data_IF_862440294181
#
_entry.id   IF_862440294181
#
_cell.length_a   1.000
_cell.length_b   1.000
_cell.length_c   1.000
_cell.angle_alpha   90.00
_cell.angle_beta   90.00
_cell.angle_gamma   90.00
#
_symmetry.space_group_name_H-M   'P 1'
#
loop_
_entity.id
_entity.type
_entity.pdbx_description
1 polymer ?
#
# COMPACT_ATOMS: atom_id res chain seq x y z
N UNK A 1 -10.41 -16.52 -11.34
CA UNK A 1 -9.35 -16.69 -11.58
C UNK A 1 -8.68 -15.55 -11.84
N UNK A 2 -9.05 -13.99 -12.43
CA UNK A 2 -8.92 -12.95 -12.22
C UNK A 2 -8.30 -12.20 -10.85
N UNK A 3 -8.47 -12.70 -9.83
CA UNK A 3 -8.19 -12.26 -7.97
C UNK A 3 -6.91 -13.00 -8.26
N UNK A 4 -6.91 -14.52 -8.38
CA UNK A 4 -5.25 -15.27 -7.92
C UNK A 4 -4.40 -15.02 -9.50
N UNK A 5 -4.43 -14.19 -10.54
CA UNK A 5 -3.35 -13.75 -11.12
C UNK A 5 -3.01 -12.48 -10.84
N UNK A 6 -4.26 -11.29 -10.37
CA UNK A 6 -3.86 -9.77 -9.69
C UNK A 6 -3.13 -10.21 -8.69
N UNK A 7 -3.30 -11.26 -7.32
CA UNK A 7 -2.34 -11.66 -6.95
C UNK A 7 -0.85 -11.70 -6.92
N UNK A 8 -0.81 -12.71 -8.22
CA UNK A 8 0.31 -13.01 -8.86
C UNK A 8 1.40 -11.77 -9.37
N UNK A 9 0.57 -10.92 -9.92
CA UNK A 9 0.89 -9.42 -10.23
C UNK A 9 1.36 -8.72 -9.56
N UNK A 10 0.99 -8.53 -8.06
CA UNK A 10 0.92 -7.33 -7.02
C UNK A 10 1.79 -8.38 -6.61
N UNK A 11 2.42 -9.82 -6.28
CA UNK A 11 3.38 -10.42 -5.55
C UNK A 11 4.78 -9.80 -6.35
N UNK A 12 4.70 -9.85 -7.72
CA UNK A 12 5.59 -9.67 -8.45
C UNK A 12 6.37 -7.89 -8.16
N UNK A 13 5.55 -7.09 -8.01
CA UNK A 13 5.71 -5.77 -7.70
C UNK A 13 6.17 -5.48 -6.47
N UNK A 14 6.20 -6.66 -5.73
CA UNK A 14 6.29 -6.48 -4.26
C UNK A 14 8.20 -5.93 -4.34
N UNK A 15 8.18 -4.89 -3.25
CA UNK A 15 9.32 -4.35 -2.90
C UNK A 15 9.93 -3.76 -1.54
N UNK A 16 10.87 -4.29 -0.74
CA UNK A 16 11.18 -3.82 0.45
C UNK A 16 12.05 -3.18 0.48
N UNK A 17 11.82 -1.63 1.73
CA UNK A 17 12.66 -0.86 2.05
C UNK A 17 12.90 -0.50 3.26
N UNK A 18 13.97 0.61 3.89
CA UNK A 18 13.90 0.78 5.23
C UNK A 18 14.86 -0.59 6.15
N UNK A 19 15.45 -1.08 4.91
CA UNK A 19 15.93 -2.44 6.30
C UNK A 19 14.99 -3.42 6.35
N UNK A 20 14.01 -3.80 5.34
CA UNK A 20 13.11 -4.49 5.00
C UNK A 20 11.88 -4.40 6.34
N UNK A 21 12.06 -3.75 6.86
CA UNK A 21 10.60 -2.89 7.75
C UNK A 21 9.47 -2.75 6.94
N UNK A 22 9.53 -1.88 5.87
CA UNK A 22 8.48 -1.48 4.89
C UNK A 22 8.06 -2.47 3.65
N UNK A 23 7.01 -2.94 3.21
CA UNK A 23 7.01 -3.64 2.04
C UNK A 23 5.98 -2.82 1.39
N UNK A 24 6.00 -2.57 0.03
CA UNK A 24 4.49 -2.54 -0.94
C UNK A 24 4.64 -2.88 -2.35
N UNK A 25 3.17 -2.71 -2.77
CA UNK A 25 2.91 -3.94 -3.90
C UNK A 25 2.36 -2.82 -4.43
N UNK A 26 2.11 -2.68 -5.82
CA UNK A 26 1.42 -1.56 -6.79
C UNK A 26 0.51 -3.08 -7.80
N UNK A 27 -0.78 -2.28 -8.80
CA UNK A 27 -1.33 -2.65 -9.59
C UNK A 27 -1.53 -1.55 -10.26
N UNK A 28 -1.25 -1.36 -11.48
CA UNK A 28 -1.80 -0.51 -12.84
C UNK A 28 -3.10 -0.73 -13.32
N UNK A 29 -3.52 0.21 -13.96
CA UNK A 29 -4.94 0.55 -14.70
C UNK A 29 -4.98 -1.10 -15.65
N UNK A 30 -3.58 -1.12 -15.96
CA UNK A 30 -3.03 -2.01 -17.13
C UNK A 30 -3.31 -3.14 -16.83
N UNK A 31 -2.73 -3.91 -15.10
CA UNK A 31 -2.91 -5.20 -14.92
C UNK A 31 -4.54 -5.31 -14.75
N UNK A 32 -5.17 -4.56 -14.36
CA UNK A 32 -6.50 -4.93 -14.14
C UNK A 32 -6.97 -5.31 -15.65
N UNK A 33 -6.90 -4.44 -16.52
CA UNK A 33 -7.07 -4.72 -18.03
C UNK A 33 -6.59 -5.82 -18.73
N UNK A 34 -5.62 -6.06 -18.93
CA UNK A 34 -4.98 -7.33 -19.02
C UNK A 34 -5.40 -8.75 -18.30
N UNK A 35 -6.13 -8.45 -17.24
CA UNK A 35 -6.62 -9.45 -16.74
C UNK A 35 -7.82 -9.75 -16.24
N UNK A 36 -8.69 -8.98 -17.11
CA UNK A 36 -10.15 -8.66 -16.83
C UNK A 36 -10.51 -8.74 -15.16
N UNK A 37 -9.63 -8.05 -14.85
CA UNK A 37 -10.07 -8.10 -13.11
C UNK A 37 -10.86 -6.67 -12.29
N UNK A 38 -11.05 -6.95 -11.41
CA UNK A 38 -12.14 -6.09 -9.96
C UNK A 38 -11.16 -5.16 -9.48
N UNK A 39 -11.59 -3.75 -9.22
CA UNK A 39 -10.70 -3.49 -7.56
C UNK A 39 -11.06 -4.34 -6.47
N UNK A 40 -12.26 -4.73 -6.35
CA UNK A 40 -13.04 -5.50 -5.66
C UNK A 40 -11.86 -7.43 -5.43
N UNK A 41 -11.42 -7.62 -6.72
CA UNK A 41 -10.61 -8.51 -6.17
C UNK A 41 -9.46 -8.38 -5.48
N UNK A 42 -8.88 -7.15 -5.50
CA UNK A 42 -7.38 -6.99 -4.56
C UNK A 42 -8.10 -6.83 -3.12
N UNK A 43 -8.68 -7.20 -2.48
CA UNK A 43 -9.22 -7.29 -1.00
C UNK A 43 -7.95 -7.63 -0.67
N UNK A 44 -7.63 -7.19 0.77
CA UNK A 44 -6.93 -7.91 1.87
C UNK A 44 -5.35 -8.27 1.04
N UNK A 45 -4.93 -7.88 -0.20
CA UNK A 45 -3.91 -8.03 -0.80
C UNK A 45 -2.27 -7.84 -0.08
N UNK A 46 -3.12 -6.50 0.72
CA UNK A 46 -1.90 -6.04 1.50
C UNK A 46 -1.62 -7.00 2.53
N UNK A 47 -2.36 -7.62 3.02
CA UNK A 47 -1.64 -8.61 4.43
C UNK A 47 -0.82 -9.34 3.64
N UNK A 48 -0.81 -9.99 2.59
CA UNK A 48 0.24 -10.53 2.06
C UNK A 48 1.52 -9.83 2.13
N UNK A 49 1.84 -8.49 2.42
CA UNK A 49 3.32 -7.81 2.68
C UNK A 49 3.31 -7.74 3.89
N UNK A 50 2.05 -7.73 4.97
CA UNK A 50 2.77 -7.68 6.25
C UNK A 50 2.98 -8.91 6.51
N UNK A 51 2.79 -10.50 6.17
CA UNK A 51 3.37 -11.36 6.03
C UNK A 51 4.12 -12.13 6.14
N UNK A 52 5.18 -11.04 5.54
CA UNK A 52 6.68 -11.01 5.48
C UNK A 52 7.11 -10.91 6.45
N UNK A 53 8.20 -11.72 6.38
CA UNK A 53 9.38 -11.88 7.89
C UNK A 53 9.96 -10.35 8.01
N UNK A 54 9.82 -9.89 9.14
CA UNK A 54 10.52 -8.42 9.49
C UNK A 54 10.05 -6.99 9.44
N UNK A 55 8.96 -7.34 8.46
CA UNK A 55 7.86 -6.16 7.45
C UNK A 55 6.73 -6.19 8.67
N UNK A 56 6.61 -4.77 8.79
CA UNK A 56 6.12 -4.46 10.24
C UNK A 56 5.13 -3.16 9.74
N UNK A 57 5.21 -2.85 8.50
CA UNK A 57 4.48 -1.62 7.66
C UNK A 57 4.59 -2.01 6.36
N UNK A 58 2.75 -2.57 5.45
CA UNK A 58 2.72 -2.47 4.35
C UNK A 58 1.87 -1.74 3.84
N UNK A 59 2.32 -1.11 2.36
CA UNK A 59 1.38 -0.02 1.93
C UNK A 59 1.07 -0.96 0.10
N UNK A 60 0.00 -0.84 -0.54
CA UNK A 60 -0.48 -1.07 -1.41
C UNK A 60 -1.11 -0.07 -2.11
N UNK A 61 -0.46 0.28 -3.70
CA UNK A 61 -0.75 0.74 -4.25
C UNK A 61 -1.58 0.53 -5.46
N UNK A 62 -2.90 1.08 -5.81
CA UNK A 62 -3.87 0.90 -6.64
C UNK A 62 -4.31 1.84 -7.94
N UNK A 63 -3.81 1.84 -8.99
CA UNK A 63 -4.38 2.88 -9.85
C UNK A 63 -5.71 2.70 -10.49
N UNK A 64 -6.69 3.95 -10.02
CA UNK A 64 -7.94 3.65 -10.53
C UNK A 64 -7.70 4.72 -12.42
N UNK A 65 -9.45 4.13 -12.56
CA UNK A 65 -9.37 5.44 -13.99
C UNK A 65 -9.04 6.94 -14.17
N UNK A 66 -9.41 7.13 -12.47
CA UNK A 66 -8.97 8.82 -12.55
C UNK A 66 -8.55 8.87 -10.65
N UNK A 67 -6.70 8.97 -10.80
CA UNK A 67 -6.54 8.79 -9.77
C UNK A 67 -5.52 7.46 -8.98
N UNK A 68 -5.74 7.41 -7.68
CA UNK A 68 -5.19 6.35 -6.99
C UNK A 68 -5.38 6.17 -5.98
N UNK A 69 -5.56 4.61 -5.36
CA UNK A 69 -5.58 4.95 -3.97
C UNK A 69 -3.95 3.83 -3.20
N UNK A 70 -4.22 4.39 -2.22
CA UNK A 70 -3.28 3.60 -1.11
C UNK A 70 -3.82 2.87 0.23
N UNK A 71 -3.72 1.70 0.08
CA UNK A 71 -3.86 1.05 1.26
C UNK A 71 -2.67 0.61 2.44
N UNK A 72 -2.98 1.06 3.48
CA UNK A 72 -1.54 1.13 4.67
C UNK A 72 -1.90 -0.19 6.03
N UNK A 73 -1.12 -0.94 5.82
CA UNK A 73 -1.71 -2.04 7.01
C UNK A 73 -0.03 -1.86 8.19
N UNK A 74 -0.29 -2.40 9.43
CA UNK A 74 0.92 -2.51 10.21
C UNK A 74 0.67 -4.05 10.81
N UNK A 75 1.87 -4.17 11.66
CA UNK A 75 1.75 -4.92 12.72
C UNK A 75 2.29 -3.99 13.69
N UNK A 76 1.64 -4.97 15.59
CA UNK A 76 1.74 -4.09 16.60
C UNK A 76 0.92 -3.38 16.53
N UNK A 77 1.69 -2.08 17.50
CA UNK A 77 1.14 -0.73 17.71
C UNK A 77 1.04 0.31 16.70
N UNK A 78 1.91 0.27 15.64
CA UNK A 78 1.95 1.35 14.62
C UNK A 78 0.56 1.77 14.23
N UNK A 79 0.49 3.08 14.31
CA UNK A 79 -0.70 3.85 14.28
C UNK A 79 -0.91 4.10 12.86
N UNK A 80 -0.78 3.25 11.59
CA UNK A 80 -1.45 3.44 10.23
C UNK A 80 -2.45 4.60 9.43
N UNK A 81 -3.72 4.71 10.68
CA UNK A 81 -4.90 5.93 10.04
C UNK A 81 -3.91 7.19 10.06
N UNK A 82 -2.71 7.22 11.23
CA UNK A 82 -2.28 8.23 11.40
C UNK A 82 -1.54 8.64 10.33
N UNK A 83 -0.54 8.07 9.38
CA UNK A 83 -0.21 7.58 8.19
C UNK A 83 -0.88 8.23 7.36
N UNK A 84 -2.10 7.74 7.09
CA UNK A 84 -2.96 7.76 6.27
C UNK A 84 -3.63 9.23 6.27
N UNK A 85 -3.64 9.74 7.37
CA UNK A 85 -3.99 11.19 7.77
C UNK A 85 -3.50 12.49 6.76
N UNK A 86 -1.91 12.12 7.28
CA UNK A 86 -1.26 12.86 6.55
C UNK A 86 -1.83 13.26 5.05
N UNK A 87 -2.41 12.11 4.45
CA UNK A 87 -2.73 12.16 2.77
C UNK A 87 -4.05 12.11 2.67
N UNK A 88 -4.86 12.95 3.92
CA UNK A 88 -6.22 12.78 3.69
C UNK A 88 -7.14 11.73 3.89
N UNK A 89 -6.49 10.70 4.26
CA UNK A 89 -7.05 9.36 4.66
C UNK A 89 -7.62 9.14 5.66
N UNK A 90 -7.84 7.84 6.32
CA UNK A 90 -8.34 7.40 7.61
C UNK A 90 -8.69 5.79 7.51
N UNK A 91 -9.35 5.86 8.64
CA UNK A 91 -9.16 3.94 8.93
C UNK A 91 -9.11 3.61 10.79
N UNK A 92 -8.23 2.39 10.90
CA UNK A 92 -7.98 1.76 12.16
C UNK A 92 -6.48 2.18 12.09
N UNK A 93 -6.15 2.12 13.40
CA UNK A 93 -4.87 2.05 14.26
C UNK A 93 -4.12 0.67 13.15
N UNK A 94 -4.69 -0.38 12.72
CA UNK A 94 -3.59 -1.27 11.83
C UNK A 94 -3.85 -1.64 10.60
N UNK A 95 -4.77 -0.48 10.21
CA UNK A 95 -5.57 -0.81 8.43
C UNK A 95 -6.24 0.37 8.25
N UNK A 96 -5.83 1.20 6.98
CA UNK A 96 -6.38 2.80 6.94
C UNK A 96 -5.49 2.67 5.56
N UNK A 97 -6.83 3.66 4.88
CA UNK A 97 -6.64 4.27 3.48
C UNK A 97 -6.08 5.70 2.94
N UNK A 98 -6.25 5.74 1.86
CA UNK A 98 -5.86 7.25 1.06
C UNK A 98 -6.31 6.95 0.08
N UNK A 99 -6.88 7.84 -0.96
CA UNK A 99 -7.46 7.90 -1.98
C UNK A 99 -7.12 9.28 -2.81
N UNK A 100 -6.57 9.47 -3.98
CA UNK A 100 -6.18 11.03 -4.33
C UNK A 100 -6.88 10.43 -5.87
N UNK A 101 -7.32 11.84 -5.81
CA UNK A 101 -8.11 12.51 -6.92
C UNK A 101 -7.36 13.04 -7.99
N UNK A 102 -7.24 12.62 -9.64
CA UNK A 102 -6.57 13.58 -10.63
C UNK A 102 -5.09 13.81 -10.22
N UNK A 103 -4.82 13.06 -9.40
CA UNK A 103 -2.91 12.45 -9.07
C UNK A 103 -2.82 11.28 -10.22
N UNK A 104 -0.99 11.48 -10.36
CA UNK A 104 -0.47 10.35 -10.94
C UNK A 104 0.05 9.89 -9.87
N UNK A 105 -0.41 8.32 -9.79
CA UNK A 105 0.48 7.44 -9.32
C UNK A 105 2.11 7.72 -8.76
N UNK A 106 2.26 7.12 -10.31
CA UNK A 106 3.93 7.42 -10.32
C UNK A 106 4.63 8.53 -9.39
N UNK A 107 4.01 9.71 -9.38
CA UNK A 107 4.68 10.91 -9.06
C UNK A 107 4.51 11.15 -7.52
N UNK A 108 3.33 10.04 -6.86
CA UNK A 108 3.45 10.58 -5.31
C UNK A 108 3.73 9.38 -4.59
N UNK A 109 4.16 8.32 -5.47
CA UNK A 109 4.50 7.18 -4.72
C UNK A 109 6.18 7.66 -3.71
N UNK A 110 6.99 7.95 -4.30
CA UNK A 110 8.20 8.26 -3.87
C UNK A 110 7.52 9.14 -2.33
N UNK A 111 7.50 10.34 -2.37
CA UNK A 111 6.72 10.91 -1.32
C UNK A 111 5.74 10.38 -0.37
N UNK A 112 5.06 9.53 -0.60
CA UNK A 112 4.24 8.83 -0.08
C UNK A 112 4.99 7.82 0.98
N UNK A 113 6.21 7.04 0.30
CA UNK A 113 7.11 5.72 0.62
C UNK A 113 8.47 6.80 1.45
N UNK A 114 8.82 7.77 1.26
CA UNK A 114 9.57 8.71 2.04
C UNK A 114 8.87 9.10 3.47
N UNK A 115 7.42 9.33 3.43
CA UNK A 115 6.91 9.90 4.79
C UNK A 115 7.00 8.32 5.77
N UNK A 116 6.14 7.55 5.24
CA UNK A 116 6.53 6.23 6.07
C UNK A 116 7.62 5.54 6.12
N UNK A 117 8.88 6.50 5.89
CA UNK A 117 9.91 5.77 6.49
C UNK A 117 10.31 6.51 7.94
N UNK A 118 9.78 8.02 7.30
CA UNK A 118 10.43 9.38 8.50
C UNK A 118 9.06 8.85 9.49
N UNK A 119 7.98 8.69 9.13
CA UNK A 119 7.07 8.10 10.54
C UNK A 119 7.43 7.09 11.05
N UNK A 120 7.84 5.73 10.52
CA UNK A 120 8.10 4.20 11.12
C UNK A 120 9.49 5.06 12.06
N UNK A 121 10.46 5.60 11.48
CA UNK A 121 11.23 6.14 12.04
C UNK A 121 11.73 6.66 13.07
N UNK A 122 10.41 7.69 13.84
CA UNK A 122 10.15 8.56 14.74
C UNK A 122 9.04 7.76 15.76
N UNK A 123 8.42 6.60 15.12
CA UNK A 123 7.72 5.92 15.91
C UNK A 123 8.52 5.01 16.44
N UNK A 124 9.96 4.42 16.53
CA UNK A 124 10.56 3.58 16.85
C UNK A 124 11.59 4.59 17.89
N UNK A 125 11.78 5.68 17.64
CA UNK A 125 12.13 6.39 19.03
C UNK A 125 11.73 7.05 20.38
N UNK A 126 10.22 7.10 19.95
CA UNK A 126 9.56 6.93 21.55
C UNK A 126 9.03 5.59 22.21
#
# INVERSE_FOLDING_TARGET
LSKLKLLGRSLNSLRLIAKNKIGYMILTQEDFRELNGLESDTENFVNNIISVEGVVLGLFFIELKIGFKVSFRSKGQLPVNKLAAIFGGGGHINAAGARFYNSKMGTMIPEILREAEKFLSNYRKG
#
